data_IF_893365335773
#
_entry.id   IF_893365335773
#
_cell.length_a   1.000
_cell.length_b   1.000
_cell.length_c   1.000
_cell.angle_alpha   90.00
_cell.angle_beta   90.00
_cell.angle_gamma   90.00
#
_symmetry.space_group_name_H-M   'P 1'
#
loop_
_entity.id
_entity.type
_entity.pdbx_description
1 polymer ?
#
# COMPACT_ATOMS: atom_id res chain seq x y z
N UNK A 1 -0.32 -2.58 17.11
CA UNK A 1 -0.26 -2.24 15.69
C UNK A 1 0.97 -1.25 15.74
N UNK A 2 1.07 0.09 16.37
CA UNK A 2 1.80 1.16 16.59
C UNK A 2 3.38 0.93 16.95
N UNK A 3 3.23 -0.20 17.74
CA UNK A 3 4.83 -0.35 17.81
C UNK A 3 5.38 -1.64 16.95
N UNK A 4 5.22 -1.63 16.32
CA UNK A 4 5.64 -3.04 15.31
C UNK A 4 7.04 -2.39 14.88
N UNK A 5 8.23 -3.40 14.75
CA UNK A 5 9.67 -2.65 14.32
C UNK A 5 9.54 -2.75 12.98
N UNK A 6 8.90 -3.08 11.77
CA UNK A 6 8.58 -2.95 10.60
C UNK A 6 8.12 -2.09 9.92
N UNK A 7 8.28 -1.75 8.94
CA UNK A 7 7.92 -0.35 7.67
C UNK A 7 6.62 -0.98 7.48
N UNK A 8 5.27 -0.53 7.40
CA UNK A 8 4.24 -0.67 6.87
C UNK A 8 2.94 0.11 5.89
N UNK A 9 2.10 -0.15 5.90
CA UNK A 9 0.89 0.66 4.95
C UNK A 9 -0.10 -0.48 5.03
N UNK A 10 -0.98 0.49 5.25
CA UNK A 10 -2.56 0.16 4.59
C UNK A 10 -2.89 0.59 3.64
N UNK A 11 -3.34 -0.16 2.09
CA UNK A 11 -3.86 0.56 1.46
C UNK A 11 -5.49 0.12 1.04
N UNK A 12 -6.25 0.79 0.02
CA UNK A 12 -7.60 0.33 -0.22
C UNK A 12 -7.62 -0.46 -0.98
N UNK A 13 -8.71 -0.85 -1.49
CA UNK A 13 -9.10 -1.84 -2.86
C UNK A 13 -8.63 -1.09 -4.43
N UNK A 14 -8.30 0.32 -4.17
CA UNK A 14 -7.66 0.96 -5.48
C UNK A 14 -6.12 0.88 -5.72
N UNK A 15 -5.45 0.04 -4.20
CA UNK A 15 -4.20 0.99 -3.81
C UNK A 15 -3.94 2.05 -3.30
N UNK A 16 -5.09 2.91 -2.73
CA UNK A 16 -4.76 4.15 -2.39
C UNK A 16 -4.15 4.25 -0.76
N UNK A 17 -3.46 5.02 -0.54
CA UNK A 17 -3.07 4.95 1.15
C UNK A 17 -4.02 5.09 1.72
N UNK A 18 -4.53 4.76 2.91
CA UNK A 18 -5.58 4.78 4.10
C UNK A 18 -4.48 5.36 5.22
N UNK A 19 -3.28 4.44 5.41
CA UNK A 19 -2.57 4.63 6.81
C UNK A 19 -1.00 4.49 6.65
N UNK A 20 0.12 4.58 7.18
CA UNK A 20 1.22 4.32 7.08
C UNK A 20 1.65 4.31 8.37
N UNK A 21 2.59 3.58 9.37
CA UNK A 21 2.62 3.49 10.23
C UNK A 21 4.13 4.39 10.32
N UNK A 22 4.05 5.31 11.64
CA UNK A 22 5.60 6.04 11.91
C UNK A 22 6.89 5.93 11.17
N UNK A 23 7.19 4.74 11.43
CA UNK A 23 8.74 4.16 10.96
C UNK A 23 8.32 4.04 9.47
N UNK A 24 7.70 3.63 8.71
CA UNK A 24 7.18 3.69 7.69
C UNK A 24 7.16 4.84 6.73
N UNK A 25 6.84 6.16 7.21
CA UNK A 25 6.91 7.32 6.89
C UNK A 25 7.92 8.26 6.88
N UNK A 26 8.68 7.59 8.15
CA UNK A 26 9.99 8.01 8.50
C UNK A 26 11.12 7.76 7.73
N UNK A 27 11.09 6.19 7.20
CA UNK A 27 12.01 5.54 6.42
C UNK A 27 12.00 5.67 4.93
N UNK A 28 10.34 5.99 4.43
CA UNK A 28 9.91 6.17 2.76
C UNK A 28 10.03 7.75 2.52
N UNK A 29 10.24 8.24 3.59
CA UNK A 29 10.31 9.57 3.11
C UNK A 29 8.88 10.66 3.47
N UNK A 30 7.82 10.27 3.88
CA UNK A 30 6.80 10.29 3.55
C UNK A 30 6.08 11.38 4.35
N UNK A 31 7.26 11.82 5.22
CA UNK A 31 7.08 12.79 6.71
C UNK A 31 6.38 14.36 6.04
N UNK A 32 6.17 14.64 4.84
CA UNK A 32 5.98 15.94 4.16
C UNK A 32 4.95 15.70 2.95
N UNK A 33 4.85 14.58 3.05
CA UNK A 33 3.44 14.31 1.97
C UNK A 33 2.34 13.53 2.46
N UNK A 34 1.09 14.37 2.18
CA UNK A 34 -0.04 14.26 2.01
C UNK A 34 -0.63 12.89 0.83
N UNK A 35 -0.40 11.65 1.71
CA UNK A 35 -0.59 10.56 1.29
C UNK A 35 -2.09 9.67 0.78
N UNK A 36 -2.55 10.23 2.11
CA UNK A 36 -3.92 9.74 2.28
C UNK A 36 -4.67 9.86 1.10
N UNK A 37 -5.45 8.41 0.70
CA UNK A 37 -5.78 8.76 -0.82
C UNK A 37 -5.29 9.10 -1.77
N UNK A 38 -4.06 8.89 -2.24
CA UNK A 38 -2.91 8.69 -3.10
C UNK A 38 -2.52 7.62 -3.87
N UNK A 39 -2.44 7.28 -4.72
CA UNK A 39 -1.46 6.03 -5.15
C UNK A 39 -0.26 6.04 -5.24
N UNK A 40 0.43 5.05 -5.22
CA UNK A 40 2.14 5.31 -5.75
C UNK A 40 2.42 5.92 -6.66
N UNK A 41 2.02 5.96 -7.74
CA UNK A 41 1.82 6.60 -9.25
C UNK A 41 1.53 8.19 -8.23
N UNK A 42 0.82 8.67 -7.76
CA UNK A 42 0.49 10.49 -7.44
C UNK A 42 1.68 10.67 -6.48
N UNK A 43 2.06 9.51 -6.03
CA UNK A 43 3.57 10.20 -4.87
C UNK A 43 4.59 10.48 -5.79
N UNK A 44 5.02 11.30 -5.13
CA UNK A 44 6.08 12.59 -5.74
C UNK A 44 8.04 11.78 -4.86
N UNK A 45 7.85 10.76 -4.55
CA UNK A 45 8.86 10.18 -4.54
C UNK A 45 9.35 8.92 -5.56
N UNK A 46 10.69 9.32 -5.67
CA UNK A 46 11.59 8.68 -6.82
C UNK A 46 11.39 6.88 -7.16
N UNK A 47 11.16 6.69 -5.74
CA UNK A 47 10.97 4.93 -5.90
C UNK A 47 9.68 4.49 -6.11
N UNK A 48 8.58 5.90 -5.65
CA UNK A 48 7.54 5.74 -6.38
C UNK A 48 7.18 5.75 -7.60
N UNK A 49 8.08 7.03 -8.42
CA UNK A 49 7.14 6.75 -9.67
C UNK A 49 8.28 5.63 -10.59
N UNK A 50 9.50 5.56 -10.20
CA UNK A 50 10.00 4.18 -10.48
C UNK A 50 8.99 2.92 -10.61
N UNK A 51 8.58 2.50 -9.47
CA UNK A 51 8.27 1.30 -9.28
C UNK A 51 6.76 1.36 -8.83
N UNK A 52 6.31 2.15 -9.01
CA UNK A 52 4.52 2.13 -8.86
C UNK A 52 3.74 1.00 -9.70
N UNK A 53 4.10 1.11 -11.42
CA UNK A 53 2.87 0.00 -11.80
C UNK A 53 3.02 -1.68 -11.22
N UNK A 54 4.40 -2.04 -10.53
CA UNK A 54 4.81 -3.38 -9.94
C UNK A 54 4.10 -3.52 -8.61
N UNK A 55 4.37 -2.36 -7.98
CA UNK A 55 3.17 -2.07 -6.32
C UNK A 55 1.81 -2.20 -6.46
N UNK A 56 1.33 -1.55 -7.65
CA UNK A 56 -0.32 -1.86 -8.48
C UNK A 56 -0.32 -3.20 -8.49
N UNK A 57 0.20 -3.59 -9.62
CA UNK A 57 -0.02 -4.88 -9.85
C UNK A 57 -0.05 -6.28 -8.68
N UNK A 58 1.25 -5.89 -8.02
CA UNK A 58 1.33 -6.87 -6.64
C UNK A 58 -0.21 -6.57 -6.05
N UNK A 59 -0.65 -5.17 -5.92
CA UNK A 59 -1.90 -5.58 -4.81
C UNK A 59 -3.03 -6.18 -5.76
N UNK A 60 -3.28 -5.49 -6.43
CA UNK A 60 -4.36 -6.36 -7.34
C UNK A 60 -3.79 -7.60 -7.38
N UNK A 61 -2.93 -8.52 -7.52
CA UNK A 61 -3.29 -9.81 -7.62
C UNK A 61 -3.26 -10.31 -6.11
N UNK A 62 -2.66 -9.86 -4.90
CA UNK A 62 -3.21 -10.19 -3.73
C UNK A 62 -4.95 -9.87 -3.60
N UNK A 63 -5.35 -9.32 -3.59
CA UNK A 63 -6.40 -8.75 -3.81
C UNK A 63 -7.48 -9.80 -4.51
N UNK A 64 -7.13 -10.43 -6.28
CA UNK A 64 -7.86 -11.37 -6.73
C UNK A 64 -7.75 -13.13 -5.84
N UNK A 65 -6.77 -12.88 -5.56
CA UNK A 65 -6.19 -14.29 -4.86
C UNK A 65 -6.94 -14.25 -3.32
N UNK A 66 -7.12 -13.55 -3.00
CA UNK A 66 -8.46 -13.22 -1.77
C UNK A 66 -9.43 -13.09 -2.03
N UNK A 67 -10.14 -12.62 -3.16
CA UNK A 67 -11.41 -12.73 -3.54
C UNK A 67 -12.10 -14.30 -4.15
N UNK A 68 -10.74 -14.82 -4.76
CA UNK A 68 -11.29 -16.53 -5.18
C UNK A 68 -11.58 -17.37 -3.65
N UNK A 69 -9.87 -16.92 -2.75
CA UNK A 69 -10.25 -17.85 -1.79
C UNK A 69 -11.45 -17.72 -0.57
N UNK A 70 -12.52 -16.56 -1.27
CA UNK A 70 -13.63 -16.25 0.01
C UNK A 70 -14.82 -16.76 -0.95
N UNK A 71 -15.11 -17.15 -2.25
CA UNK A 71 -15.75 -17.83 -2.64
C UNK A 71 -15.68 -19.82 -2.62
N UNK A 72 -14.38 -19.82 -2.76
CA UNK A 72 -14.19 -21.36 -2.18
C UNK A 72 -14.67 -21.88 -0.58
N UNK A 73 -14.52 -20.79 0.22
CA UNK A 73 -14.95 -21.30 1.38
C UNK A 73 -16.40 -21.24 2.25
N UNK A 74 -17.35 -20.89 0.72
CA UNK A 74 -18.55 -20.68 1.02
C UNK A 74 -19.10 -22.00 0.19
N UNK A 75 -18.36 -22.93 -0.92
CA UNK A 75 -18.84 -23.94 -1.43
C UNK A 75 -18.71 -25.23 -0.82
#
# INVERSE_FOLDING_TARGET
MEKSLGNWCVKDINSDYIFMNKKGIDYYGFNKIDFEGKSDKDIPIERCQELWPEFIAHDRKVIEKNKKNRCNRNS
#
